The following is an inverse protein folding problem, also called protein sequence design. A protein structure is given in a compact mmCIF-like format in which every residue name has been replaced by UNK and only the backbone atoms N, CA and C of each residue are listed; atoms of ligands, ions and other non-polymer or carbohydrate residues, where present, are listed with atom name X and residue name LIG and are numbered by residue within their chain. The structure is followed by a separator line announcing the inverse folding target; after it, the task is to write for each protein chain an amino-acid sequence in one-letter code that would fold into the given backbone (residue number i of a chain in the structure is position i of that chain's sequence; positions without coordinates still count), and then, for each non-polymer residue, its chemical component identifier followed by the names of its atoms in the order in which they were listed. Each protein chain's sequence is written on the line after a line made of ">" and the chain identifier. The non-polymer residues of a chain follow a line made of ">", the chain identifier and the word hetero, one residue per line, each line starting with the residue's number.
data_IF_942100966266
#
_entry.id   IF_942100966266
#
_cell.length_a   1.000
_cell.length_b   1.000
_cell.length_c   1.000
_cell.angle_alpha   90.00
_cell.angle_beta   90.00
_cell.angle_gamma   90.00
#
_symmetry.space_group_name_H-M   'P 1'
#
loop_
_entity.id
_entity.type
_entity.pdbx_description
1 polymer ?
#
# COMPACT_ATOMS: atom_id res chain seq x y z
N UNK A 1 27.41 51.07 -43.57
CA UNK A 1 25.99 51.10 -42.45
C UNK A 1 24.86 50.47 -43.51
N UNK A 2 24.50 48.86 -42.85
CA UNK A 2 23.26 48.63 -43.87
C UNK A 2 22.52 48.06 -42.44
N UNK A 3 20.78 47.49 -42.40
CA UNK A 3 20.35 47.52 -41.67
C UNK A 3 20.49 46.25 -40.45
N UNK A 4 20.14 46.33 -39.64
CA UNK A 4 19.59 45.56 -38.81
C UNK A 4 18.48 43.93 -38.82
N UNK A 5 18.27 42.93 -39.13
CA UNK A 5 17.22 42.14 -39.15
C UNK A 5 17.52 40.87 -38.83
N UNK A 6 17.65 40.50 -37.34
CA UNK A 6 17.31 38.84 -37.75
C UNK A 6 15.66 38.97 -36.16
N UNK A 7 14.40 38.56 -37.06
CA UNK A 7 13.30 38.87 -36.45
C UNK A 7 13.50 36.93 -36.08
N UNK A 8 12.70 36.31 -34.97
CA UNK A 8 11.92 35.46 -34.95
C UNK A 8 11.92 35.15 -33.49
N UNK A 9 10.40 35.33 -33.44
CA UNK A 9 9.87 35.15 -32.15
C UNK A 9 9.39 33.70 -32.13
N UNK A 10 10.06 32.82 -31.41
CA UNK A 10 10.00 31.47 -31.44
C UNK A 10 9.08 31.10 -29.41
N UNK A 11 7.78 31.64 -29.19
CA UNK A 11 7.36 31.01 -28.19
C UNK A 11 6.87 29.59 -28.83
N UNK A 12 8.39 29.04 -28.59
CA UNK A 12 8.38 27.61 -27.94
C UNK A 12 7.37 27.51 -26.59
N UNK A 13 6.58 26.68 -26.69
CA UNK A 13 5.88 26.51 -25.53
C UNK A 13 6.72 25.31 -24.85
N UNK A 14 8.19 25.41 -24.37
CA UNK A 14 9.11 24.39 -23.66
C UNK A 14 7.98 23.23 -22.86
N UNK A 15 7.73 22.30 -23.75
CA UNK A 15 7.52 21.00 -22.61
C UNK A 15 8.21 20.25 -22.00
N UNK A 16 8.69 21.40 -20.54
CA UNK A 16 9.57 20.64 -19.61
C UNK A 16 8.98 19.36 -19.23
N UNK A 17 9.71 18.14 -19.45
CA UNK A 17 9.33 16.53 -18.87
C UNK A 17 9.53 16.56 -17.25
N UNK A 18 8.47 16.80 -16.41
CA UNK A 18 7.76 16.92 -14.79
C UNK A 18 9.14 16.24 -14.27
N UNK A 19 10.16 15.61 -14.92
CA UNK A 19 11.00 15.08 -14.34
C UNK A 19 12.39 15.76 -14.25
N UNK A 20 12.48 16.64 -15.20
CA UNK A 20 13.69 18.06 -15.33
C UNK A 20 13.98 18.35 -14.13
N UNK A 21 15.62 18.55 -13.80
CA UNK A 21 15.88 19.09 -12.28
C UNK A 21 15.22 20.48 -12.66
N UNK A 22 15.27 21.36 -13.55
CA UNK A 22 15.04 22.77 -13.77
C UNK A 22 13.50 23.19 -13.58
N UNK A 23 13.01 21.80 -13.68
CA UNK A 23 11.26 22.53 -13.52
C UNK A 23 11.46 22.26 -11.94
N UNK A 24 11.54 21.53 -11.42
CA UNK A 24 11.86 21.24 -9.37
C UNK A 24 12.24 22.43 -8.81
N UNK A 25 13.21 23.49 -9.18
CA UNK A 25 14.19 24.83 -8.39
C UNK A 25 12.85 26.27 -9.09
N UNK A 26 12.07 25.85 -10.19
CA UNK A 26 11.35 27.20 -10.22
C UNK A 26 10.33 27.32 -9.72
N UNK A 27 9.54 25.87 -9.67
CA UNK A 27 8.62 25.67 -8.69
C UNK A 27 8.59 26.01 -7.38
N UNK A 28 9.36 25.52 -6.37
CA UNK A 28 10.36 26.06 -4.81
C UNK A 28 10.45 27.41 -4.85
N UNK A 29 10.84 28.60 -6.04
CA UNK A 29 10.88 29.69 -5.75
C UNK A 29 9.45 30.29 -5.81
N UNK A 30 8.53 29.68 -6.86
CA UNK A 30 7.14 30.92 -7.07
C UNK A 30 6.44 30.10 -5.58
N UNK A 31 6.16 29.66 -4.65
CA UNK A 31 5.68 28.84 -3.43
C UNK A 31 5.96 30.38 -2.54
N UNK A 32 6.98 30.29 -2.40
CA UNK A 32 7.99 31.25 -1.16
C UNK A 32 6.78 33.31 -1.59
N UNK A 33 6.42 33.18 -2.10
CA UNK A 33 5.97 34.62 -2.45
C UNK A 33 4.88 34.86 -2.14
N UNK A 34 4.11 33.35 -1.87
CA UNK A 34 2.37 33.61 -1.22
C UNK A 34 2.80 33.14 -0.25
N UNK A 35 2.26 33.96 1.18
CA UNK A 35 2.91 33.96 2.37
C UNK A 35 1.65 33.04 3.17
N UNK A 36 1.54 31.87 2.35
CA UNK A 36 0.23 30.46 2.90
C UNK A 36 1.19 29.74 4.41
N UNK A 37 1.10 30.68 5.70
CA UNK A 37 1.73 29.68 6.89
C UNK A 37 0.36 28.94 6.75
N UNK A 38 0.92 27.44 6.97
CA UNK A 38 0.12 26.22 7.52
C UNK A 38 -1.25 25.91 6.92
N UNK A 39 -1.08 25.00 6.05
CA UNK A 39 -1.76 23.80 6.28
C UNK A 39 -1.21 22.93 5.40
N UNK A 40 -0.30 21.61 5.73
CA UNK A 40 0.44 20.70 4.98
C UNK A 40 -0.73 19.84 3.76
N UNK A 41 -1.78 20.75 3.25
CA UNK A 41 -1.98 19.87 2.04
C UNK A 41 -1.07 19.42 1.04
N UNK A 42 -1.02 17.77 1.07
CA UNK A 42 -0.15 17.37 0.11
C UNK A 42 -1.02 17.35 -1.05
N UNK A 43 -0.59 18.11 -2.22
CA UNK A 43 -1.44 18.12 -3.27
C UNK A 43 -0.48 17.17 -4.05
N UNK A 44 -0.66 15.58 -3.88
CA UNK A 44 0.21 14.62 -5.24
C UNK A 44 -0.97 13.84 -5.55
N UNK A 45 -0.79 13.92 -6.90
CA UNK A 45 -1.54 13.39 -8.51
C UNK A 45 -2.59 11.95 -7.86
N UNK A 46 -3.95 12.19 -7.87
CA UNK A 46 -5.06 11.31 -8.23
C UNK A 46 -4.80 10.47 -9.43
N UNK A 47 -3.96 9.42 -9.26
CA UNK A 47 -4.62 8.33 -9.85
C UNK A 47 -5.14 6.91 -8.68
N UNK A 48 -5.75 5.83 -8.87
CA UNK A 48 -6.22 5.51 -7.51
C UNK A 48 -4.71 4.27 -7.06
N UNK A 49 -4.22 5.26 -6.19
CA UNK A 49 -2.65 4.45 -5.71
C UNK A 49 -3.07 3.83 -4.24
N UNK A 50 -2.95 3.32 -3.86
CA UNK A 50 -2.54 2.39 -2.35
C UNK A 50 -2.45 3.36 -1.92
N UNK A 51 -3.53 4.36 -1.55
CA UNK A 51 -2.91 5.66 -0.47
C UNK A 51 -3.62 4.90 0.79
N UNK A 52 -2.10 4.67 1.57
CA UNK A 52 -2.62 4.79 3.08
C UNK A 52 -2.80 6.50 3.82
N UNK A 53 -4.31 7.23 3.12
CA UNK A 53 -4.37 8.12 4.09
C UNK A 53 -5.89 7.96 4.56
N UNK A 54 -5.99 6.51 5.25
CA UNK A 54 -7.07 5.94 6.18
C UNK A 54 -6.24 6.36 7.65
N UNK A 55 -5.86 7.65 7.79
CA UNK A 55 -6.01 8.26 9.16
C UNK A 55 -7.11 7.45 10.04
N UNK A 56 -8.05 6.35 10.05
CA UNK A 56 -8.69 6.19 10.27
C UNK A 56 -7.95 5.49 11.76
N UNK A 57 -8.47 5.91 12.98
CA UNK A 57 -7.64 5.02 14.51
C UNK A 57 -8.04 3.95 14.21
N UNK A 58 -6.58 2.69 14.90
CA UNK A 58 -7.17 1.47 14.38
C UNK A 58 -7.71 1.33 16.14
N UNK A 59 -9.06 1.65 16.26
CA UNK A 59 -9.57 1.43 17.33
C UNK A 59 -9.93 0.21 17.24
N UNK A 60 -10.45 -0.74 18.72
CA UNK A 60 -10.86 -2.02 18.85
C UNK A 60 -12.03 -1.49 19.61
N UNK A 61 -13.26 -1.92 19.12
CA UNK A 61 -15.07 -1.02 19.49
C UNK A 61 -15.37 -2.59 20.36
N UNK A 62 -14.78 -3.72 20.18
CA UNK A 62 -15.27 -4.80 20.93
C UNK A 62 -13.59 -5.13 22.21
N UNK A 63 -14.82 -5.52 23.55
CA UNK A 63 -14.05 -5.86 24.58
C UNK A 63 -14.02 -7.48 24.56
N UNK A 64 -14.67 -8.34 23.72
CA UNK A 64 -14.40 -9.55 23.42
C UNK A 64 -13.20 -10.04 22.52
N UNK A 65 -12.11 -10.77 23.31
CA UNK A 65 -10.97 -11.09 21.79
C UNK A 65 -11.48 -12.83 21.76
N UNK A 66 -11.74 -12.84 20.06
CA UNK A 66 -11.91 -14.01 19.83
C UNK A 66 -10.51 -15.07 20.33
N UNK A 67 -10.74 -16.43 20.22
CA UNK A 67 -10.20 -17.87 20.65
C UNK A 67 -9.52 -17.68 19.28
N UNK A 68 -8.20 -17.35 19.00
CA UNK A 68 -7.41 -17.78 17.38
C UNK A 68 -6.40 -18.58 17.48
N UNK A 69 -6.24 -19.37 16.68
CA UNK A 69 -5.05 -20.30 16.65
C UNK A 69 -3.55 -19.73 16.34
N UNK A 70 -2.78 -20.48 16.69
CA UNK A 70 -1.29 -20.35 17.13
C UNK A 70 -0.74 -19.15 15.73
N UNK A 71 -1.16 -19.60 14.87
CA UNK A 71 -0.66 -18.63 13.06
C UNK A 71 -1.80 -17.58 13.29
N UNK A 72 -2.79 -17.28 13.62
CA UNK A 72 -3.27 -16.28 13.51
C UNK A 72 -3.42 -14.86 14.40
N UNK A 73 -4.05 -14.42 14.32
CA UNK A 73 -3.75 -12.74 14.67
C UNK A 73 -5.40 -12.41 14.84
N UNK A 74 -6.45 -11.83 16.97
CA UNK A 74 -7.07 -11.51 17.06
C UNK A 74 -7.34 -10.05 16.81
N UNK A 75 -8.93 -9.72 16.19
CA UNK A 75 -8.73 -8.41 16.16
C UNK A 75 -10.38 -8.05 15.91
N UNK A 76 -10.74 -7.25 16.88
CA UNK A 76 -12.56 -6.81 16.95
C UNK A 76 -13.72 -8.10 16.98
N UNK A 77 -13.22 -9.09 17.66
CA UNK A 77 -14.01 -10.37 18.11
C UNK A 77 -13.85 -11.01 16.58
N UNK A 78 -12.77 -11.02 15.85
CA UNK A 78 -12.47 -12.46 14.53
C UNK A 78 -11.19 -12.73 14.76
N UNK A 79 -10.80 -13.02 13.83
CA UNK A 79 -9.42 -13.98 13.74
C UNK A 79 -9.25 -13.97 12.49
N UNK A 80 -7.88 -13.87 12.31
CA UNK A 80 -7.36 -13.15 10.75
C UNK A 80 -5.96 -14.27 10.49
N UNK A 81 -5.77 -14.58 9.58
CA UNK A 81 -4.35 -15.14 9.00
C UNK A 81 -4.17 -14.86 7.84
N UNK A 82 -2.74 -15.08 7.44
CA UNK A 82 -2.16 -15.15 6.24
C UNK A 82 -1.83 -16.56 5.45
N UNK A 83 -2.37 -17.20 4.16
CA UNK A 83 -2.30 -18.35 3.64
C UNK A 83 -1.90 -17.91 2.09
N UNK A 84 -1.65 -18.99 1.34
CA UNK A 84 -0.87 -19.24 0.02
C UNK A 84 -1.71 -19.70 -0.59
N UNK A 85 -3.06 -19.16 -0.55
CA UNK A 85 -4.21 -19.84 -0.69
C UNK A 85 -4.51 -19.72 -2.37
N UNK A 86 -3.84 -18.76 -2.92
CA UNK A 86 -4.40 -18.03 -3.99
C UNK A 86 -5.85 -17.45 -4.38
N UNK A 87 -6.06 -16.82 -3.24
CA UNK A 87 -6.98 -15.86 -3.06
C UNK A 87 -8.63 -16.64 -2.06
N UNK A 88 -8.25 -17.83 -2.32
CA UNK A 88 -9.66 -18.57 -1.48
C UNK A 88 -9.18 -19.04 0.06
N UNK A 89 -10.49 -18.72 0.71
CA UNK A 89 -10.29 -18.84 2.52
C UNK A 89 -10.94 -19.93 2.66
N UNK A 90 -10.19 -20.83 4.46
CA UNK A 90 -10.76 -21.85 5.19
C UNK A 90 -12.31 -21.59 5.31
N UNK A 91 -13.16 -22.48 5.04
CA UNK A 91 -14.90 -22.64 5.56
C UNK A 91 -14.91 -22.14 7.14
N UNK A 92 -15.73 -20.68 6.93
CA UNK A 92 -15.98 -19.85 8.07
C UNK A 92 -15.25 -18.61 7.70
N UNK A 93 -14.30 -18.57 7.27
CA UNK A 93 -13.63 -17.06 6.57
C UNK A 93 -13.77 -17.07 5.33
N UNK A 94 -13.55 -15.35 5.37
CA UNK A 94 -13.66 -14.74 3.86
C UNK A 94 -12.32 -13.72 3.34
N UNK A 95 -12.01 -13.21 2.46
CA UNK A 95 -11.22 -11.84 2.14
C UNK A 95 -11.44 -11.29 3.15
N UNK A 96 -10.46 -10.40 3.79
CA UNK A 96 -10.72 -9.73 5.19
C UNK A 96 -9.93 -8.05 3.59
N UNK A 97 -10.09 -7.29 4.26
CA UNK A 97 -9.98 -5.70 3.62
C UNK A 97 -8.17 -5.01 3.62
N UNK A 98 -8.18 -4.45 3.19
CA UNK A 98 -6.99 -3.83 3.42
C UNK A 98 -7.09 -2.67 4.52
N UNK A 99 -8.09 -1.94 4.88
CA UNK A 99 -8.35 -1.42 5.99
C UNK A 99 -8.18 -2.29 7.54
N UNK A 100 -8.41 -3.37 7.75
CA UNK A 100 -8.39 -4.19 8.81
C UNK A 100 -6.85 -4.83 8.93
N UNK A 101 -6.06 -5.11 7.34
CA UNK A 101 -4.78 -5.26 7.83
C UNK A 101 -3.80 -4.27 7.82
N UNK A 102 -4.18 -2.91 7.18
CA UNK A 102 -3.26 -1.69 8.36
C UNK A 102 -3.27 -2.05 9.59
N UNK A 103 -4.67 -1.88 10.35
CA UNK A 103 -4.74 -2.13 12.03
C UNK A 103 -3.58 -3.35 12.66
N UNK A 104 -3.43 -4.67 12.09
CA UNK A 104 -2.99 -5.93 12.77
C UNK A 104 -2.10 -6.48 12.30
N UNK A 105 -1.70 -5.67 10.82
CA UNK A 105 -0.39 -6.16 9.82
C UNK A 105 0.99 -6.29 10.85
N UNK A 106 1.59 -5.72 12.22
CA UNK A 106 2.57 -5.83 12.65
C UNK A 106 2.43 -6.81 13.38
N UNK A 107 1.52 -7.46 14.18
CA UNK A 107 1.15 -8.48 15.06
C UNK A 107 1.14 -9.62 14.34
N UNK A 108 1.53 -10.16 13.27
CA UNK A 108 1.84 -11.15 12.10
C UNK A 108 3.29 -11.39 12.42
N UNK A 109 3.93 -10.38 12.82
CA UNK A 109 5.58 -10.79 13.37
C UNK A 109 5.33 -12.22 13.68
N UNK A 110 5.93 -13.07 14.19
CA UNK A 110 6.53 -14.17 14.81
C UNK A 110 5.41 -15.10 14.65
N UNK A 111 3.87 -15.13 13.55
CA UNK A 111 3.22 -16.25 12.99
C UNK A 111 3.49 -17.28 11.80
N UNK A 112 3.15 -17.80 11.59
CA UNK A 112 3.42 -18.51 10.18
C UNK A 112 1.87 -18.43 9.12
N UNK A 113 2.04 -19.17 8.02
CA UNK A 113 1.24 -19.38 7.30
C UNK A 113 0.11 -20.54 7.91
N UNK A 114 -1.24 -20.45 6.88
CA UNK A 114 -2.38 -20.95 8.33
C UNK A 114 -1.99 -22.37 8.05
N UNK A 115 -1.95 -22.94 6.25
CA UNK A 115 -2.35 -24.23 5.72
C UNK A 115 -0.64 -24.28 4.29
N UNK A 116 -0.79 -22.84 3.84
CA UNK A 116 -0.08 -23.72 2.71
C UNK A 116 0.95 -22.13 2.62
N UNK A 117 2.10 -21.82 2.00
CA UNK A 117 3.57 -21.06 2.04
C UNK A 117 3.18 -20.57 0.48
N UNK A 118 2.64 -19.53 0.52
CA UNK A 118 2.65 -18.49 -0.94
C UNK A 118 3.74 -18.66 -1.57
N UNK A 119 3.59 -18.54 -2.82
CA UNK A 119 5.19 -18.19 -3.95
C UNK A 119 5.15 -16.70 -4.66
N UNK A 120 3.71 -15.82 -3.74
CA UNK A 120 3.65 -14.80 -3.90
C UNK A 120 4.17 -13.61 -2.82
N UNK A 121 4.76 -12.57 -2.67
CA UNK A 121 4.87 -11.49 -1.57
C UNK A 121 3.47 -10.46 -1.66
N UNK A 122 2.65 -10.60 -2.25
CA UNK A 122 1.90 -9.46 -2.45
C UNK A 122 0.97 -9.67 -2.01
N UNK A 123 -0.09 -9.31 -1.09
CA UNK A 123 -0.91 -9.71 -0.10
C UNK A 123 -2.67 -9.57 -0.89
N UNK A 124 -3.77 -10.18 -1.33
CA UNK A 124 -4.79 -10.25 -1.83
C UNK A 124 -5.79 -10.10 -0.30
N UNK A 125 -6.26 -8.91 -0.60
CA UNK A 125 -7.44 -8.83 0.30
C UNK A 125 -8.96 -8.87 -0.83
N UNK A 126 -9.75 -8.27 0.53
CA UNK A 126 -10.94 -8.10 -0.37
C UNK A 126 -11.07 -7.03 -1.38
N UNK A 127 -10.30 -6.17 -1.30
CA UNK A 127 -10.46 -4.53 -2.11
C UNK A 127 -9.49 -4.63 -3.38
N UNK A 128 -9.89 -3.96 -4.25
CA UNK A 128 -9.66 -3.51 -5.92
C UNK A 128 -8.15 -3.84 -5.81
N UNK A 129 -7.27 -3.59 -4.96
CA UNK A 129 -5.34 -3.56 -5.37
C UNK A 129 -5.01 -4.18 -4.25
N UNK A 130 -4.31 -5.08 -4.28
CA UNK A 130 -2.63 -5.26 -3.42
C UNK A 130 -1.90 -4.30 -2.83
N UNK A 131 -1.93 -4.05 -1.83
CA UNK A 131 -1.58 -2.56 -1.07
C UNK A 131 0.15 -2.88 -0.29
N UNK A 132 -0.81 -4.09 0.05
CA UNK A 132 0.75 -5.01 1.50
C UNK A 132 1.40 -6.11 0.70
N UNK A 133 2.30 -6.18 1.22
CA UNK A 133 3.49 -7.47 1.02
C UNK A 133 4.09 -7.61 2.15
N UNK A 134 5.04 -8.70 2.06
CA UNK A 134 5.85 -9.18 3.13
C UNK A 134 6.97 -9.28 2.66
N UNK A 135 7.85 -8.26 3.53
CA UNK A 135 9.19 -7.27 3.10
C UNK A 135 10.22 -9.37 2.97
N UNK A 136 10.47 -9.77 3.87
CA UNK A 136 11.06 -11.02 3.93
C UNK A 136 9.93 -12.05 4.22
N UNK A 137 10.25 -13.47 4.23
CA UNK A 137 10.35 -14.77 4.63
C UNK A 137 8.98 -15.30 4.17
N UNK A 138 8.46 -14.48 2.74
CA UNK A 138 7.27 -14.23 1.68
C UNK A 138 6.71 -15.35 1.13
N UNK A 139 7.99 -16.66 1.27
CA UNK A 139 7.62 -17.81 0.25
C UNK A 139 8.64 -18.86 1.28
N UNK A 140 8.28 -18.53 2.56
CA UNK A 140 9.03 -19.43 3.92
C UNK A 140 7.86 -19.71 4.75
N UNK A 141 7.78 -20.84 4.94
CA UNK A 141 7.02 -21.82 6.15
C UNK A 141 6.62 -20.71 7.28
N UNK A 142 7.28 -19.40 7.90
CA UNK A 142 7.68 -19.20 9.16
C UNK A 142 8.75 -19.55 10.01
N UNK A 143 8.40 -19.11 11.34
CA UNK A 143 8.01 -17.94 11.62
C UNK A 143 7.90 -16.46 10.77
N UNK A 144 7.05 -15.62 10.85
CA UNK A 144 7.57 -14.23 9.89
C UNK A 144 8.42 -13.49 10.87
N UNK A 145 9.48 -13.11 10.17
CA UNK A 145 10.02 -12.32 10.86
C UNK A 145 10.01 -11.05 11.43
N UNK A 146 8.66 -10.12 10.32
CA UNK A 146 7.93 -8.73 10.45
C UNK A 146 6.43 -9.29 9.58
N UNK A 147 5.70 -8.54 10.37
CA UNK A 147 4.02 -8.63 9.36
C UNK A 147 4.60 -7.84 8.05
N UNK A 148 3.16 -7.66 7.60
CA UNK A 148 3.05 -7.27 6.66
C UNK A 148 3.16 -5.48 5.90
N UNK A 149 3.52 -4.67 5.22
CA UNK A 149 3.77 -3.82 5.03
C UNK A 149 3.25 -2.66 3.51
N UNK A 150 2.81 -1.96 3.71
CA UNK A 150 2.55 -1.06 2.97
C UNK A 150 3.37 -1.13 1.70
N UNK A 151 3.22 -1.28 0.50
CA UNK A 151 4.47 -1.45 -0.47
C UNK A 151 5.62 -2.05 -0.84
N UNK A 152 5.24 -3.66 0.43
CA UNK A 152 6.15 -4.58 0.61
C UNK A 152 6.85 -5.25 -0.49
N UNK A 153 8.00 -5.54 -1.23
CA UNK A 153 8.55 -5.95 -1.93
C UNK A 153 8.12 -5.35 -3.60
N UNK A 154 7.56 -4.06 -3.21
CA UNK A 154 6.62 -3.44 -4.89
C UNK A 154 4.97 -3.82 -4.97
N UNK A 155 4.68 -4.09 -4.05
CA UNK A 155 3.06 -4.42 -3.86
C UNK A 155 2.34 -3.20 -4.35
N UNK A 156 2.43 -2.44 -5.58
CA UNK A 156 1.21 -1.49 -5.78
C UNK A 156 0.49 -1.39 -6.50
N UNK A 157 -0.52 -1.80 -6.62
CA UNK A 157 -2.02 -1.83 -7.41
C UNK A 157 -1.86 -2.71 -8.55
N UNK A 158 -1.18 -3.82 -8.27
CA UNK A 158 -1.43 -5.31 -8.98
C UNK A 158 -2.33 -5.90 -8.54
N UNK A 159 -3.36 -6.30 -9.18
CA UNK A 159 -3.83 -8.15 -8.99
C UNK A 159 -3.19 -9.17 -9.65
N UNK A 160 -2.36 -9.93 -9.31
CA UNK A 160 -1.78 -10.70 -10.01
C UNK A 160 -2.24 -12.20 -10.09
N UNK A 161 -3.26 -12.30 -9.51
CA UNK A 161 -4.53 -14.01 -9.14
C UNK A 161 -3.85 -14.68 -9.35
N UNK A 162 -2.63 -15.11 -8.66
CA UNK A 162 -1.86 -15.87 -9.02
C UNK A 162 -2.81 -17.43 -8.26
N UNK A 163 -2.00 -19.18 -8.76
CA UNK A 163 -2.61 -19.88 -7.39
C UNK A 163 -2.43 -20.25 -6.35
N UNK A 164 -1.29 -19.59 -5.94
CA UNK A 164 -0.59 -19.28 -4.60
C UNK A 164 -0.07 -17.85 -3.98
N UNK A 165 -1.39 -17.54 -4.23
CA UNK A 165 -1.21 -15.64 -3.80
C UNK A 165 -1.13 -15.83 -2.48
N UNK A 166 -0.42 -14.81 -1.85
CA UNK A 166 -0.61 -14.41 -0.26
C UNK A 166 -1.85 -14.13 -0.08
N UNK A 167 -2.45 -14.54 0.50
CA UNK A 167 -4.17 -14.21 0.87
C UNK A 167 -4.13 -13.80 2.12
N UNK A 168 -5.11 -12.76 2.75
CA UNK A 168 -5.98 -12.56 4.18
C UNK A 168 -7.06 -12.69 4.36
N UNK A 169 -7.34 -13.38 5.19
CA UNK A 169 -8.30 -14.30 5.63
C UNK A 169 -8.87 -13.85 6.70
N UNK A 170 -10.54 -13.30 7.35
CA UNK A 170 -10.62 -13.18 8.23
C UNK A 170 -12.39 -13.42 8.76
N UNK A 171 -11.92 -14.33 9.76
CA UNK A 171 -13.17 -14.70 10.18
C UNK A 171 -14.35 -14.21 9.89
N UNK A 172 -16.09 -14.78 9.19
CA UNK A 172 -17.09 -14.63 9.06
C UNK A 172 -17.32 -13.90 10.36
#
# INVERSE_FOLDING_TARGET
>A
MKKLGFGYKITSKVVVPFDSPFYMTVRARYLVKIGVTTAVNNFTSSTATCNSTVATPCTTTTTIVATCNSYEVSWNDHCYYLDGSGGTCATGYSRATNAVLTCIRTQFAGKSYANMVSDNCCIWTADTYECYGLNSNCNLAGPFVSGPTLGGVGCFNGQVNQPKQLTFCGSN
#
